data_IF_466165552790
#
_entry.id   IF_466165552790
#
_cell.length_a   1.000
_cell.length_b   1.000
_cell.length_c   1.000
_cell.angle_alpha   90.00
_cell.angle_beta   90.00
_cell.angle_gamma   90.00
#
_symmetry.space_group_name_H-M   'P 1'
#
loop_
_entity.id
_entity.type
_entity.pdbx_description
1 polymer ?
#
# COMPACT_ATOMS: atom_id res chain seq x y z
N UNK A 1 -0.56 -5.88 -18.97
CA UNK A 1 0.14 -6.76 -18.31
C UNK A 1 -0.98 -7.83 -18.14
N UNK A 2 -1.94 -7.61 -17.66
CA UNK A 2 -2.68 -8.56 -16.81
C UNK A 2 -3.96 -9.14 -18.51
N UNK A 3 -4.04 -7.96 -19.28
CA UNK A 3 -5.02 -7.94 -20.03
C UNK A 3 -4.46 -9.09 -21.62
N UNK A 4 -3.15 -8.82 -21.42
CA UNK A 4 -3.26 -10.12 -22.52
C UNK A 4 -2.67 -11.30 -21.68
N UNK A 5 -2.94 -11.53 -20.00
CA UNK A 5 -2.96 -12.50 -19.78
C UNK A 5 -4.55 -13.49 -19.78
N UNK A 6 -5.78 -12.28 -19.46
CA UNK A 6 -6.78 -12.53 -19.36
C UNK A 6 -6.99 -13.36 -17.98
N UNK A 7 -6.06 -12.73 -17.33
CA UNK A 7 -6.65 -12.77 -15.71
C UNK A 7 -6.56 -11.43 -15.50
N UNK A 8 -7.81 -11.51 -14.41
CA UNK A 8 -8.66 -10.32 -13.69
C UNK A 8 -7.24 -9.76 -12.46
N UNK A 9 -7.56 -8.57 -11.95
CA UNK A 9 -6.59 -8.56 -11.03
C UNK A 9 -7.15 -8.54 -9.49
N UNK A 10 -8.45 -8.99 -9.72
CA UNK A 10 -9.01 -9.80 -8.08
C UNK A 10 -8.48 -11.08 -7.96
N UNK A 11 -8.84 -11.67 -9.19
CA UNK A 11 -8.09 -12.90 -9.17
C UNK A 11 -6.80 -13.55 -8.93
N UNK A 12 -5.87 -12.90 -8.90
CA UNK A 12 -4.54 -13.22 -8.72
C UNK A 12 -4.15 -12.48 -7.69
N UNK A 13 -5.07 -11.33 -7.07
CA UNK A 13 -4.31 -10.30 -5.65
C UNK A 13 -4.10 -11.45 -4.63
N UNK A 14 -5.20 -12.29 -3.95
CA UNK A 14 -5.14 -13.35 -2.98
C UNK A 14 -3.87 -14.27 -3.03
N UNK A 15 -3.93 -14.81 -4.37
CA UNK A 15 -2.63 -15.13 -4.64
C UNK A 15 -1.39 -14.74 -4.15
N UNK A 16 -0.89 -13.33 -5.05
CA UNK A 16 -0.02 -12.22 -4.29
C UNK A 16 0.20 -12.15 -3.18
N UNK A 17 -0.93 -11.85 -2.11
CA UNK A 17 -1.25 -11.87 -0.91
C UNK A 17 -0.73 -12.90 -0.24
N UNK A 18 -0.78 -13.96 -0.91
CA UNK A 18 -0.33 -15.63 -0.03
C UNK A 18 1.03 -15.86 -0.14
N UNK A 19 1.59 -15.25 -1.58
CA UNK A 19 2.81 -15.40 -2.04
C UNK A 19 4.03 -14.24 -1.11
N UNK A 20 3.24 -13.19 -0.96
CA UNK A 20 4.06 -12.41 -0.25
C UNK A 20 4.22 -12.46 1.52
N UNK A 21 3.58 -13.54 1.80
CA UNK A 21 3.94 -14.34 3.41
C UNK A 21 5.07 -14.84 3.50
N UNK A 22 6.02 -15.05 2.53
CA UNK A 22 6.94 -15.67 2.05
C UNK A 22 7.97 -14.92 3.45
N UNK A 23 7.99 -13.79 2.95
CA UNK A 23 8.43 -12.24 3.28
C UNK A 23 8.69 -12.90 5.28
N UNK A 24 7.58 -13.35 5.99
CA UNK A 24 7.78 -13.69 7.05
C UNK A 24 8.36 -14.48 7.76
N UNK A 25 9.23 -14.89 6.58
CA UNK A 25 10.67 -16.23 6.82
C UNK A 25 11.97 -15.49 6.72
N UNK A 26 12.07 -14.73 5.84
CA UNK A 26 13.08 -14.23 5.11
C UNK A 26 12.87 -13.03 4.28
N UNK A 27 13.84 -12.04 4.39
CA UNK A 27 13.48 -10.76 3.31
C UNK A 27 14.57 -11.23 1.80
N UNK A 28 14.26 -10.41 1.13
CA UNK A 28 14.52 -10.58 0.02
C UNK A 28 15.24 -8.88 -0.36
N UNK A 29 16.31 -9.24 -1.37
CA UNK A 29 16.96 -8.16 -1.32
C UNK A 29 16.86 -7.36 -3.10
N UNK A 30 16.90 -6.60 -3.03
CA UNK A 30 15.85 -5.82 -4.58
C UNK A 30 14.38 -5.89 -5.07
N UNK A 31 14.04 -5.10 -5.97
CA UNK A 31 12.69 -5.33 -6.69
C UNK A 31 12.32 -6.19 -7.77
N UNK A 32 13.58 -6.36 -8.49
CA UNK A 32 13.79 -7.70 -9.41
C UNK A 32 13.55 -8.76 -8.75
N UNK A 33 14.78 -9.29 -7.22
CA UNK A 33 14.08 -10.55 -7.02
C UNK A 33 13.24 -10.53 -6.27
N UNK A 34 12.55 -9.19 -5.63
CA UNK A 34 10.94 -9.82 -5.31
C UNK A 34 10.37 -10.28 -6.25
N UNK A 35 10.12 -9.54 -7.29
CA UNK A 35 9.64 -9.61 -8.45
C UNK A 35 9.30 -11.01 -8.53
N UNK A 36 10.53 -11.89 -8.65
CA UNK A 36 10.93 -12.95 -9.45
C UNK A 36 10.59 -14.07 -8.38
N UNK A 37 10.66 -13.83 -7.19
CA UNK A 37 10.29 -15.09 -6.46
C UNK A 37 8.94 -14.90 -6.28
N UNK A 38 8.08 -13.59 -6.25
CA UNK A 38 6.57 -13.71 -6.06
C UNK A 38 6.09 -14.20 -7.44
N UNK A 39 6.19 -13.82 -8.57
CA UNK A 39 5.99 -14.50 -10.07
C UNK A 39 5.84 -15.90 -9.90
N UNK A 40 7.14 -16.81 -9.18
CA UNK A 40 7.37 -18.09 -9.15
C UNK A 40 6.69 -18.55 -8.13
N UNK A 41 6.37 -18.11 -7.01
CA UNK A 41 5.19 -18.75 -5.80
C UNK A 41 3.90 -18.24 -6.34
N UNK A 42 3.32 -17.37 -7.33
CA UNK A 42 2.24 -17.46 -7.96
C UNK A 42 1.90 -18.29 -9.10
N UNK A 43 3.17 -18.46 -10.00
CA UNK A 43 3.01 -19.33 -11.29
C UNK A 43 1.67 -20.78 -11.03
N UNK A 44 2.30 -21.58 -10.11
CA UNK A 44 1.65 -22.86 -10.18
C UNK A 44 -0.18 -22.44 -9.87
N UNK A 45 -0.55 -21.27 -9.69
CA UNK A 45 -2.04 -20.82 -10.26
C UNK A 45 -2.56 -20.49 -11.44
N UNK A 46 -1.51 -20.10 -12.52
CA UNK A 46 -1.44 -19.94 -13.72
C UNK A 46 -1.94 -20.96 -14.90
N UNK A 47 -2.78 -21.14 -15.78
CA UNK A 47 -3.25 -21.52 -16.65
C UNK A 47 -2.18 -21.91 -17.29
N UNK A 48 -1.64 -23.31 -17.40
CA UNK A 48 -0.70 -23.84 -18.45
C UNK A 48 -0.57 -23.26 -20.02
N UNK A 49 -1.20 -22.86 -20.70
CA UNK A 49 -1.39 -22.14 -21.99
C UNK A 49 -1.03 -20.56 -21.23
N UNK A 50 -1.33 -20.18 -20.34
CA UNK A 50 -0.31 -18.40 -20.31
C UNK A 50 1.18 -18.93 -19.63
N UNK A 51 1.14 -20.12 -19.02
CA UNK A 51 2.70 -20.08 -18.57
C UNK A 51 4.01 -19.71 -19.64
N UNK A 52 3.92 -19.95 -21.04
CA UNK A 52 4.82 -19.17 -21.85
C UNK A 52 5.06 -17.67 -21.22
N UNK A 53 3.96 -17.09 -21.63
CA UNK A 53 3.94 -15.97 -21.22
C UNK A 53 4.32 -15.23 -20.07
N UNK A 54 3.58 -15.60 -18.86
CA UNK A 54 4.03 -15.08 -17.77
C UNK A 54 5.32 -15.10 -17.85
N UNK A 55 6.04 -16.81 -17.99
CA UNK A 55 7.64 -16.12 -18.28
C UNK A 55 8.66 -15.75 -19.14
N UNK A 56 7.51 -15.06 -19.83
CA UNK A 56 8.03 -14.60 -21.11
C UNK A 56 8.72 -12.67 -20.71
N UNK A 57 9.66 -12.08 -21.50
CA UNK A 57 10.17 -10.92 -21.13
C UNK A 57 9.22 -10.04 -21.15
N UNK A 58 8.94 -8.74 -19.92
CA UNK A 58 7.62 -7.82 -19.79
C UNK A 58 8.33 -6.45 -20.56
N UNK A 59 7.51 -6.22 -21.36
CA UNK A 59 6.83 -4.81 -22.14
C UNK A 59 7.06 -3.80 -21.63
N UNK A 60 7.44 -3.94 -20.12
CA UNK A 60 7.29 -2.46 -19.11
C UNK A 60 8.72 -2.45 -18.19
N UNK A 61 9.40 -2.60 -18.78
CA UNK A 61 10.88 -2.74 -18.37
C UNK A 61 11.98 -3.55 -19.25
N UNK A 62 12.91 -4.06 -18.60
CA UNK A 62 13.98 -4.69 -18.93
C UNK A 62 13.42 -5.85 -19.06
N UNK A 63 13.08 -6.45 -20.30
CA UNK A 63 12.58 -7.87 -20.60
C UNK A 63 13.64 -8.90 -19.86
N UNK A 64 14.81 -8.57 -20.39
CA UNK A 64 15.78 -9.47 -20.06
C UNK A 64 16.28 -9.82 -18.34
N UNK A 65 15.27 -8.53 -17.00
CA UNK A 65 15.55 -8.74 -16.05
C UNK A 65 14.29 -8.78 -15.12
N UNK A 66 12.50 -8.52 -16.03
CA UNK A 66 11.70 -8.76 -15.58
C UNK A 66 11.03 -9.70 -16.27
N UNK A 67 10.23 -10.53 -15.60
CA UNK A 67 8.75 -11.69 -16.38
C UNK A 67 7.91 -10.55 -16.56
N UNK A 68 6.65 -10.95 -17.52
CA UNK A 68 5.46 -10.60 -17.39
C UNK A 68 4.71 -10.91 -15.75
N UNK A 69 5.07 -12.24 -15.78
CA UNK A 69 4.62 -12.32 -14.30
C UNK A 69 5.58 -11.65 -13.21
N UNK A 70 6.64 -11.36 -13.00
CA UNK A 70 7.06 -10.34 -12.16
C UNK A 70 6.29 -8.57 -12.51
N UNK A 71 6.32 -8.40 -13.34
CA UNK A 71 5.84 -7.04 -13.67
C UNK A 71 4.09 -7.28 -13.15
N UNK A 72 3.27 -8.35 -13.53
CA UNK A 72 2.07 -8.73 -12.99
C UNK A 72 2.30 -8.46 -11.35
N UNK A 73 2.97 -9.30 -10.21
CA UNK A 73 3.09 -9.28 -9.14
C UNK A 73 3.82 -7.30 -8.52
N UNK A 74 4.27 -7.01 -9.17
CA UNK A 74 4.93 -5.98 -9.03
C UNK A 74 3.88 -4.54 -8.44
N UNK A 75 2.87 -4.42 -9.90
CA UNK A 75 1.74 -4.02 -9.58
C UNK A 75 0.73 -4.19 -7.98
N UNK A 76 0.59 -5.23 -8.10
CA UNK A 76 0.06 -5.88 -6.14
C UNK A 76 0.77 -5.49 -5.45
N UNK A 77 2.02 -5.66 -5.21
CA UNK A 77 2.87 -5.17 -3.97
C UNK A 77 2.01 -3.81 -3.26
N UNK A 78 1.47 -3.00 -4.06
CA UNK A 78 0.90 -1.31 -3.13
C UNK A 78 -0.03 -2.35 -2.09
N UNK A 79 -1.15 -3.46 -2.65
CA UNK A 79 -2.04 -3.73 -1.86
C UNK A 79 -1.21 -4.62 -0.91
N UNK A 80 -0.25 -5.36 -1.16
CA UNK A 80 0.44 -6.28 0.13
C UNK A 80 0.98 -5.60 0.98
N UNK A 81 1.53 -4.17 0.78
CA UNK A 81 2.23 -3.36 1.87
C UNK A 81 0.67 -2.89 2.86
N UNK A 82 -0.36 -2.65 1.93
CA UNK A 82 -1.51 -2.10 2.47
C UNK A 82 -2.25 -2.73 3.56
N UNK A 83 -1.94 -4.05 3.27
CA UNK A 83 -2.15 -5.24 4.31
C UNK A 83 -1.57 -5.97 5.31
N UNK A 84 0.09 -4.92 5.33
CA UNK A 84 0.97 -5.04 6.36
C UNK A 84 2.08 -6.19 6.01
N UNK A 85 1.94 -6.77 4.54
CA UNK A 85 2.81 -7.95 4.25
C UNK A 85 3.95 -7.85 3.82
N UNK A 86 4.00 -6.87 3.24
CA UNK A 86 5.73 -6.08 2.94
C UNK A 86 5.98 -4.89 3.18
N UNK A 87 7.03 -3.93 4.18
CA UNK A 87 7.59 -2.84 4.14
C UNK A 87 9.39 -3.17 3.38
N UNK A 88 9.62 -1.80 3.99
CA UNK A 88 11.18 -1.79 3.31
C UNK A 88 11.90 -1.94 4.91
N UNK A 89 12.91 -2.91 4.75
CA UNK A 89 14.05 -2.97 5.65
C UNK A 89 15.37 -2.48 5.67
N UNK A 90 16.15 -3.13 5.90
CA UNK A 90 17.49 -2.35 5.89
C UNK A 90 17.76 -2.02 4.98
N UNK A 91 18.86 -1.24 4.31
CA UNK A 91 19.28 -0.56 2.78
C UNK A 91 20.89 -1.12 2.77
N UNK A 92 20.95 -2.25 2.03
CA UNK A 92 22.38 -2.73 1.77
C UNK A 92 22.79 -1.69 0.48
N UNK A 93 23.17 -1.00 0.64
CA UNK A 93 23.68 0.84 -0.61
C UNK A 93 22.73 1.27 -1.07
N UNK A 94 22.55 0.89 -2.35
CA UNK A 94 20.98 1.87 -3.06
C UNK A 94 20.36 0.66 -2.93
N UNK A 95 19.79 -0.92 -3.03
CA UNK A 95 19.23 -1.81 -3.20
C UNK A 95 18.51 -1.59 -1.58
N UNK A 96 17.19 -1.59 -1.38
CA UNK A 96 16.26 -1.84 -0.35
C UNK A 96 16.21 -3.54 -0.15
N UNK A 97 15.73 -3.48 0.95
CA UNK A 97 15.08 -4.57 1.50
C UNK A 97 14.16 -5.32 1.26
N UNK A 98 13.20 -5.82 1.44
CA UNK A 98 11.70 -6.33 1.64
C UNK A 98 11.59 -7.12 2.23
N UNK A 99 10.44 -7.40 3.47
CA UNK A 99 10.69 -7.92 4.38
C UNK A 99 9.60 -7.63 4.69
N UNK A 100 8.65 -8.75 5.82
CA UNK A 100 7.79 -8.05 6.81
C UNK A 100 7.40 -7.80 8.11
N UNK A 101 6.59 -6.86 8.11
CA UNK A 101 6.31 -6.23 9.50
C UNK A 101 6.50 -7.18 10.82
N UNK A 102 6.56 -8.50 10.33
CA UNK A 102 6.43 -9.56 11.56
C UNK A 102 7.96 -10.19 11.56
N UNK A 103 9.07 -10.34 10.05
CA UNK A 103 9.78 -10.61 10.44
C UNK A 103 10.94 -9.02 11.20
N UNK A 104 10.41 -8.12 10.97
CA UNK A 104 11.26 -7.23 10.99
C UNK A 104 11.13 -6.77 12.36
N UNK A 105 9.64 -6.40 13.01
CA UNK A 105 9.63 -5.98 14.07
C UNK A 105 9.06 -7.31 15.12
N UNK A 106 9.29 -8.25 14.72
CA UNK A 106 9.19 -9.08 15.61
C UNK A 106 7.63 -9.36 16.15
N UNK A 107 6.92 -8.70 15.53
CA UNK A 107 5.13 -8.78 15.69
C UNK A 107 4.33 -8.51 14.26
N UNK A 108 3.22 -8.77 14.08
CA UNK A 108 2.52 -8.41 12.88
C UNK A 108 1.90 -6.89 13.18
N UNK A 109 1.75 -6.58 12.04
CA UNK A 109 0.71 -4.94 12.22
C UNK A 109 -0.56 -5.43 12.97
N UNK A 110 -1.29 -4.72 13.82
CA UNK A 110 -2.59 -4.93 14.25
C UNK A 110 -3.04 -3.50 14.02
N UNK A 111 -4.69 -3.72 13.24
CA UNK A 111 -5.77 -3.05 12.76
C UNK A 111 -5.58 -1.86 14.30
N UNK A 112 -5.57 -0.82 14.20
CA UNK A 112 -6.27 0.03 15.47
C UNK A 112 -7.34 0.51 15.16
N UNK A 113 -8.78 -0.08 16.16
CA UNK A 113 -10.21 0.42 16.11
C UNK A 113 -10.16 1.12 15.70
N UNK A 114 -9.69 2.70 16.41
CA UNK A 114 -9.89 3.93 15.55
C UNK A 114 -8.55 4.64 14.42
N UNK A 115 -7.94 3.73 14.09
CA UNK A 115 -7.24 4.15 13.19
C UNK A 115 -7.49 5.39 12.06
N UNK A 116 -8.62 5.61 11.53
CA UNK A 116 -9.37 6.07 10.65
C UNK A 116 -9.59 7.70 11.40
N UNK A 117 -10.15 7.95 12.39
CA UNK A 117 -9.99 9.00 13.16
C UNK A 117 -8.60 9.33 13.73
N UNK A 118 -7.07 8.53 14.11
CA UNK A 118 -6.49 8.64 14.09
C UNK A 118 -5.45 9.48 13.81
N UNK A 119 -5.89 9.30 12.15
CA UNK A 119 -5.51 9.26 10.89
C UNK A 119 -5.50 11.04 10.84
N UNK A 120 -7.16 11.24 10.80
CA UNK A 120 -7.17 12.55 10.72
C UNK A 120 -6.77 13.56 12.16
N UNK A 121 -6.30 12.95 13.52
CA UNK A 121 -5.97 13.75 14.24
C UNK A 121 -4.81 14.26 13.83
N UNK A 122 -4.13 13.25 13.26
CA UNK A 122 -2.82 13.65 13.15
C UNK A 122 -2.47 14.38 11.88
N UNK A 123 -3.79 14.56 10.82
CA UNK A 123 -3.38 15.27 9.85
C UNK A 123 -3.48 16.78 10.36
N UNK A 124 -4.27 16.90 11.08
CA UNK A 124 -4.54 18.29 11.90
C UNK A 124 -3.58 19.05 12.81
N UNK A 125 -3.20 17.97 13.28
CA UNK A 125 -2.27 18.18 14.68
C UNK A 125 -0.95 19.11 13.69
N UNK A 126 -1.18 18.45 12.51
CA UNK A 126 0.29 18.89 11.53
C UNK A 126 0.13 20.30 10.67
N UNK A 127 -1.52 20.06 10.44
CA UNK A 127 -2.00 21.18 9.12
C UNK A 127 -3.14 22.04 9.93
N UNK A 128 -3.43 21.36 10.84
CA UNK A 128 -4.51 22.79 11.30
C UNK A 128 -4.33 24.30 11.37
N UNK A 129 -5.68 25.36 10.73
CA UNK A 129 -6.59 25.03 10.72
C UNK A 129 -6.86 24.42 9.25
N UNK A 130 -7.50 23.66 9.03
CA UNK A 130 -7.72 22.63 7.93
C UNK A 130 -9.62 22.29 7.64
N UNK A 131 -9.63 22.15 6.62
CA UNK A 131 -11.30 21.28 6.07
C UNK A 131 -11.02 19.89 5.37
N UNK A 132 -12.20 19.10 5.31
CA UNK A 132 -12.36 18.01 5.04
C UNK A 132 -11.37 17.60 3.39
N UNK A 133 -11.98 18.91 2.77
CA UNK A 133 -11.32 18.82 1.10
C UNK A 133 -9.59 18.84 0.66
N UNK A 134 -9.59 19.66 2.08
CA UNK A 134 -7.96 19.47 2.10
C UNK A 134 -6.95 18.47 2.76
N UNK A 135 -8.27 17.62 3.87
CA UNK A 135 -7.84 16.39 4.02
C UNK A 135 -8.18 15.31 2.95
N UNK A 136 -8.65 15.20 1.66
CA UNK A 136 -9.12 14.40 0.91
C UNK A 136 -7.24 14.54 -0.24
N UNK A 137 -7.41 15.98 -0.44
CA UNK A 137 -6.09 16.17 -0.80
C UNK A 137 -4.95 16.01 -0.63
N UNK A 138 -5.12 15.79 0.70
CA UNK A 138 -3.51 14.98 1.56
C UNK A 138 -3.41 13.78 1.21
N UNK A 139 -4.24 12.85 1.16
CA UNK A 139 -4.74 11.57 1.63
C UNK A 139 -4.36 11.24 0.01
N UNK A 140 -5.11 12.44 -1.11
CA UNK A 140 -5.26 11.68 -2.40
C UNK A 140 -6.25 10.75 -2.69
N UNK A 141 -7.25 10.78 -1.55
CA UNK A 141 -8.77 10.03 -1.37
C UNK A 141 -9.60 10.28 -2.11
N UNK A 142 -10.76 9.79 -2.55
CA UNK A 142 -12.33 10.33 -2.63
C UNK A 142 -12.91 11.35 -1.95
N UNK A 143 -14.11 12.07 -2.17
CA UNK A 143 -14.20 13.02 -1.11
C UNK A 143 -15.15 12.36 0.10
N UNK A 144 -16.11 11.31 -0.54
CA UNK A 144 -16.69 10.58 0.27
C UNK A 144 -15.98 9.78 1.64
N UNK A 145 -14.45 9.16 1.31
CA UNK A 145 -13.68 8.38 1.59
C UNK A 145 -13.47 9.78 3.04
N UNK A 146 -12.63 10.57 2.55
CA UNK A 146 -11.98 11.79 3.34
C UNK A 146 -13.40 12.21 4.74
N UNK A 147 -14.78 12.69 4.08
CA UNK A 147 -16.05 12.71 4.97
C UNK A 147 -16.31 11.63 5.87
N UNK A 148 -16.12 10.38 5.38
CA UNK A 148 -16.08 9.01 6.35
C UNK A 148 -15.18 9.53 7.15
N UNK A 149 -13.91 9.55 6.85
CA UNK A 149 -13.04 9.93 8.02
C UNK A 149 -12.83 10.53 8.96
N UNK A 150 -13.52 12.17 8.37
CA UNK A 150 -13.94 13.64 8.77
C UNK A 150 -14.75 13.18 10.21
N UNK A 151 -16.05 13.01 9.74
CA UNK A 151 -16.94 12.49 10.63
C UNK A 151 -16.94 11.55 11.97
N UNK A 152 -15.85 10.65 11.99
CA UNK A 152 -15.20 9.81 12.78
C UNK A 152 -14.83 10.78 13.75
N UNK A 153 -14.40 12.21 13.72
CA UNK A 153 -13.82 13.23 14.58
C UNK A 153 -14.10 14.32 14.71
N UNK A 154 -15.69 14.77 14.18
CA UNK A 154 -16.40 15.73 13.79
C UNK A 154 -16.46 16.40 15.49
N UNK A 155 -17.20 15.19 16.94
CA UNK A 155 -16.97 16.08 18.09
C UNK A 155 -16.07 16.38 18.95
N UNK A 156 -14.47 16.42 17.91
CA UNK A 156 -13.47 16.68 18.71
C UNK A 156 -12.96 18.67 17.68
N UNK A 157 -13.78 18.98 16.81
CA UNK A 157 -13.87 19.85 15.55
C UNK A 157 -14.12 21.27 16.38
N UNK A 158 -13.25 22.27 16.52
CA UNK A 158 -13.55 23.26 16.75
C UNK A 158 -13.70 24.32 15.14
N UNK A 159 -14.42 25.24 14.89
CA UNK A 159 -14.67 26.14 14.19
C UNK A 159 -13.69 27.01 13.96
N UNK A 160 -12.92 27.68 13.12
CA UNK A 160 -11.91 28.44 13.27
C UNK A 160 -12.06 29.59 12.31
N UNK A 161 -11.65 30.99 12.51
CA UNK A 161 -11.97 31.42 10.99
C UNK A 161 -10.67 31.71 10.63
N UNK A 162 -9.56 31.64 9.13
CA UNK A 162 -8.79 31.56 9.01
C UNK A 162 -8.79 32.26 7.42
N UNK A 163 -8.34 33.44 7.09
CA UNK A 163 -8.25 34.15 6.10
C UNK A 163 -9.48 34.66 5.47
N UNK A 164 -10.13 34.64 6.42
CA UNK A 164 -11.99 34.82 5.90
C UNK A 164 -12.93 33.57 5.41
N UNK A 165 -12.36 32.00 5.83
CA UNK A 165 -12.62 31.14 5.37
C UNK A 165 -13.00 30.48 6.35
N UNK A 166 -13.75 29.85 6.82
CA UNK A 166 -14.22 28.63 7.75
C UNK A 166 -13.37 27.26 7.53
N UNK A 167 -13.12 26.76 8.77
CA UNK A 167 -11.64 26.18 8.81
C UNK A 167 -12.22 25.18 9.89
N UNK A 168 -11.13 24.45 10.53
CA UNK A 168 -11.30 23.74 11.66
C UNK A 168 -10.26 23.33 12.16
N UNK A 169 -10.07 23.14 13.42
CA UNK A 169 -8.93 22.64 14.42
C UNK A 169 -9.33 21.46 15.25
N UNK A 170 -8.55 21.25 16.30
CA UNK A 170 -8.50 20.80 16.96
C UNK A 170 -9.12 20.99 18.24
N UNK A 171 -10.01 20.56 19.11
CA UNK A 171 -10.34 20.99 20.51
C UNK A 171 -9.62 21.33 21.32
N UNK A 172 -8.27 20.48 21.61
CA UNK A 172 -7.26 20.22 22.24
C UNK A 172 -5.84 21.41 21.46
N UNK A 173 -5.97 22.04 20.38
CA UNK A 173 -5.23 22.38 20.11
C UNK A 173 -5.23 24.26 20.39
N UNK A 174 -6.45 24.56 21.12
CA UNK A 174 -7.06 25.61 21.37
C UNK A 174 -6.87 26.40 22.91
N UNK A 175 -6.14 25.23 23.28
CA UNK A 175 -6.11 25.44 25.01
C UNK A 175 -4.78 26.00 25.00
#
# INVERSE_FOLDING_TARGET
>A
ALDCLGLGFYELLPAAMEAARLLERRSVLSKEELDRVLAEAVEPLIPSEKLPLWRGGTMYGDPEKQSVGGAVVSFMLRPCAFAGLVVFGRRQGASPEFVSPKLWLGRGLEAAPDAGAGLVRKFLRCYAPATERELAAWLGSSPAQARRLWRAVEPELVPVLCGGKKKYALACQLE
#
